data_IF_384520454710
#
_entry.id   IF_384520454710
#
_cell.length_a   1.000
_cell.length_b   1.000
_cell.length_c   1.000
_cell.angle_alpha   90.00
_cell.angle_beta   90.00
_cell.angle_gamma   90.00
#
_symmetry.space_group_name_H-M   'P 1'
#
loop_
_entity.id
_entity.type
_entity.pdbx_description
1 polymer ?
#
# COMPACT_ATOMS: atom_id res chain seq x y z
N UNK A 1 3.75 4.48 13.27
CA UNK A 1 4.01 5.64 12.11
C UNK A 1 5.20 6.36 11.38
N UNK A 2 6.31 5.92 12.07
CA UNK A 2 7.30 7.04 12.12
C UNK A 2 8.69 6.54 10.98
N UNK A 3 8.62 5.27 10.26
CA UNK A 3 9.91 4.69 9.67
C UNK A 3 9.87 3.83 8.49
N UNK A 4 8.55 3.58 8.60
CA UNK A 4 8.12 2.25 7.19
C UNK A 4 8.02 3.29 5.85
N UNK A 5 7.63 4.78 6.44
CA UNK A 5 7.48 5.82 5.28
C UNK A 5 8.48 6.28 5.04
N UNK A 6 9.36 6.68 5.99
CA UNK A 6 10.13 7.56 6.57
C UNK A 6 11.50 7.77 6.16
N UNK A 7 11.86 6.76 4.77
CA UNK A 7 13.54 6.47 4.68
C UNK A 7 13.61 5.82 3.16
N UNK A 8 12.56 6.24 1.92
CA UNK A 8 12.56 5.71 0.78
C UNK A 8 13.90 6.58 -0.07
N UNK A 9 14.50 7.43 0.78
CA UNK A 9 14.88 8.95 -0.25
C UNK A 9 16.18 9.66 0.49
N UNK A 10 17.18 8.58 1.25
CA UNK A 10 18.18 9.25 1.88
C UNK A 10 19.58 8.84 1.57
N UNK A 11 20.14 8.64 0.22
CA UNK A 11 21.32 8.00 -0.16
C UNK A 11 21.43 8.19 -1.43
N UNK A 12 22.66 9.65 -2.64
CA UNK A 12 23.64 9.81 -1.86
C UNK A 12 23.50 11.33 -2.32
N UNK A 13 23.69 12.01 -1.77
CA UNK A 13 24.27 13.95 -2.30
C UNK A 13 26.09 13.28 -3.04
N UNK A 14 25.86 13.59 -4.22
CA UNK A 14 26.73 14.80 -4.84
C UNK A 14 26.53 15.21 -6.18
N UNK A 15 26.14 16.95 -5.69
CA UNK A 15 27.08 17.53 -7.18
C UNK A 15 25.90 18.05 -8.08
N UNK A 16 25.30 18.74 -8.39
CA UNK A 16 25.86 20.01 -9.13
C UNK A 16 24.37 20.39 -10.31
N UNK A 17 23.75 21.65 -9.46
CA UNK A 17 23.09 22.69 -10.57
C UNK A 17 22.15 22.88 -11.21
N UNK A 18 21.08 23.46 -11.13
CA UNK A 18 20.26 24.71 -11.81
C UNK A 18 19.93 24.63 -13.11
N UNK A 19 18.72 24.99 -13.32
CA UNK A 19 18.51 26.32 -14.19
C UNK A 19 16.87 26.84 -14.07
N UNK A 20 16.78 28.05 -13.52
CA UNK A 20 15.06 28.65 -13.33
C UNK A 20 14.35 28.68 -14.42
N UNK A 21 12.90 28.96 -14.06
CA UNK A 21 12.25 30.14 -14.67
C UNK A 21 10.76 29.30 -15.37
N UNK A 22 9.40 29.59 -14.56
CA UNK A 22 8.67 30.70 -14.48
C UNK A 22 6.97 29.78 -15.53
N UNK A 23 6.19 29.99 -15.00
CA UNK A 23 4.83 30.80 -14.88
C UNK A 23 3.93 30.55 -15.82
N UNK A 24 2.76 29.73 -15.96
CA UNK A 24 1.55 30.62 -15.47
C UNK A 24 0.13 29.24 -15.99
N UNK A 25 -1.00 29.78 -14.95
CA UNK A 25 -2.24 29.32 -14.89
C UNK A 25 -3.08 29.76 -16.05
N UNK A 26 -3.97 29.12 -16.11
CA UNK A 26 -5.68 29.44 -16.37
C UNK A 26 -6.33 29.79 -17.76
N UNK A 27 -7.77 29.10 -17.84
CA UNK A 27 -9.10 28.94 -16.86
C UNK A 27 -9.87 27.52 -17.39
N UNK A 28 -10.16 27.42 -16.92
CA UNK A 28 -11.78 26.40 -16.16
C UNK A 28 -12.51 26.49 -17.49
N UNK A 29 -13.39 25.70 -17.98
CA UNK A 29 -15.00 25.32 -18.34
C UNK A 29 -15.13 24.14 -17.40
N UNK A 30 -17.30 25.25 -16.99
CA UNK A 30 -17.52 24.06 -16.16
C UNK A 30 -18.90 23.60 -17.32
N UNK A 31 -18.94 22.39 -17.47
CA UNK A 31 -20.40 21.93 -17.85
C UNK A 31 -21.13 20.84 -17.38
N UNK A 32 -22.18 21.61 -16.27
CA UNK A 32 -23.14 20.73 -15.50
C UNK A 32 -24.48 20.65 -16.61
N UNK A 33 -24.56 19.38 -16.72
CA UNK A 33 -25.53 18.36 -17.19
C UNK A 33 -26.21 17.60 -16.57
N UNK A 34 -27.77 17.72 -16.04
CA UNK A 34 -28.58 17.70 -15.03
C UNK A 34 -29.04 16.09 -15.29
N UNK A 35 -28.63 15.12 -15.85
CA UNK A 35 -29.29 13.87 -16.74
C UNK A 35 -28.72 12.58 -15.87
N UNK A 36 -28.10 12.14 -14.63
CA UNK A 36 -27.60 10.79 -14.44
C UNK A 36 -28.83 9.87 -13.52
N UNK A 37 -29.15 8.77 -13.98
CA UNK A 37 -30.10 8.05 -13.06
C UNK A 37 -29.72 8.25 -11.64
N UNK A 38 -30.29 7.42 -10.55
CA UNK A 38 -29.58 6.85 -9.83
C UNK A 38 -28.75 6.15 -9.86
N UNK A 39 -27.14 6.49 -9.34
CA UNK A 39 -26.07 5.80 -9.62
C UNK A 39 -26.37 4.39 -8.29
N UNK A 40 -26.40 2.67 -8.64
CA UNK A 40 -26.19 1.87 -7.98
C UNK A 40 -24.81 2.01 -6.90
N UNK A 41 -24.80 2.34 -5.73
CA UNK A 41 -23.90 2.60 -5.10
C UNK A 41 -23.05 2.10 -5.11
N UNK A 42 -21.44 1.82 -6.69
CA UNK A 42 -20.62 0.77 -6.61
C UNK A 42 -19.66 1.05 -5.47
N UNK A 43 -19.81 0.04 -4.64
CA UNK A 43 -18.74 0.04 -3.54
C UNK A 43 -17.45 -0.44 -4.15
N UNK A 44 -16.83 0.83 -4.46
CA UNK A 44 -15.58 1.06 -4.96
C UNK A 44 -14.46 0.62 -3.54
N UNK A 45 -14.38 -0.94 -3.16
CA UNK A 45 -13.48 -1.60 -2.63
C UNK A 45 -12.34 -1.27 -2.83
N UNK A 46 -11.55 -0.35 -2.92
CA UNK A 46 -9.79 0.28 -3.12
C UNK A 46 -9.02 -0.99 -2.55
N UNK A 47 -7.85 -1.26 -3.38
CA UNK A 47 -7.13 -2.15 -2.74
C UNK A 47 -6.37 -1.58 -1.14
N UNK A 48 -6.53 -2.18 0.15
CA UNK A 48 -6.40 -2.26 1.10
C UNK A 48 -4.76 -2.34 1.50
N UNK A 49 -3.78 -1.30 1.83
CA UNK A 49 -2.20 -0.94 2.48
C UNK A 49 -2.53 -1.54 3.63
N UNK A 50 -3.02 -1.40 4.65
CA UNK A 50 -3.17 -1.76 6.03
C UNK A 50 -3.22 -3.06 5.92
N UNK A 51 -4.59 -3.65 5.00
CA UNK A 51 -5.07 -4.80 5.07
C UNK A 51 -3.72 -5.62 5.01
N UNK A 52 -2.96 -5.35 3.94
CA UNK A 52 -1.46 -6.30 3.49
C UNK A 52 -0.91 -6.02 4.36
N UNK A 53 -0.06 -4.91 5.28
CA UNK A 53 0.74 -4.82 6.02
C UNK A 53 0.08 -6.09 7.11
N UNK A 54 -1.20 -6.15 7.73
CA UNK A 54 -1.87 -7.08 8.80
C UNK A 54 -1.55 -8.57 8.12
N UNK A 55 -1.48 -8.72 7.26
CA UNK A 55 -1.65 -10.14 6.50
C UNK A 55 -0.22 -10.45 6.41
N UNK A 56 0.57 -9.77 5.77
CA UNK A 56 2.53 -9.90 6.07
C UNK A 56 2.63 -10.37 7.50
N UNK A 57 2.02 -9.71 8.39
CA UNK A 57 2.26 -9.98 10.29
C UNK A 57 1.98 -11.36 10.45
N UNK A 58 0.89 -11.59 10.14
CA UNK A 58 0.21 -12.78 10.15
C UNK A 58 0.80 -13.93 9.60
N UNK A 59 1.60 -13.65 8.42
CA UNK A 59 1.89 -14.77 7.82
C UNK A 59 3.63 -14.85 8.46
N UNK A 60 4.19 -13.98 9.21
CA UNK A 60 5.22 -13.95 9.66
C UNK A 60 5.10 -15.20 11.06
N UNK A 61 3.51 -14.14 12.25
CA UNK A 61 3.33 -14.98 13.30
C UNK A 61 2.79 -16.63 12.67
N UNK A 62 1.82 -17.20 11.78
CA UNK A 62 1.93 -18.16 11.20
C UNK A 62 3.34 -19.46 11.44
N UNK A 63 4.41 -18.44 11.17
CA UNK A 63 5.58 -19.68 11.12
C UNK A 63 6.40 -19.58 12.68
N UNK A 64 6.15 -18.62 13.35
CA UNK A 64 6.57 -18.42 14.90
C UNK A 64 5.53 -19.15 15.82
N UNK A 65 4.30 -18.69 16.21
CA UNK A 65 3.77 -18.01 17.54
C UNK A 65 2.03 -18.46 17.19
N UNK A 66 1.42 -18.39 18.32
CA UNK A 66 0.16 -18.04 18.42
C UNK A 66 -0.10 -17.26 17.98
N UNK A 67 -1.95 -17.04 17.61
CA UNK A 67 -2.75 -15.81 17.34
C UNK A 67 -2.62 -14.99 18.67
N UNK A 68 -2.20 -15.03 19.92
CA UNK A 68 -2.49 -13.99 20.94
C UNK A 68 -1.06 -13.01 20.84
N UNK A 69 -0.32 -13.20 20.04
CA UNK A 69 0.89 -11.89 19.96
C UNK A 69 0.73 -10.95 18.77
N UNK A 70 -0.65 -10.95 18.14
CA UNK A 70 -0.89 -9.92 17.45
C UNK A 70 -1.74 -8.93 18.50
N UNK A 71 -1.59 -7.44 17.65
CA UNK A 71 -2.07 -6.28 18.36
C UNK A 71 -3.23 -6.07 18.44
N UNK A 72 -4.40 -6.76 17.82
CA UNK A 72 -5.45 -7.07 17.71
C UNK A 72 -5.94 -8.11 16.62
N UNK A 73 -7.55 -8.35 17.08
CA UNK A 73 -7.86 -9.84 16.57
C UNK A 73 -8.94 -9.35 15.15
N UNK A 74 -8.99 -9.82 14.30
CA UNK A 74 -10.57 -9.23 13.46
C UNK A 74 -11.84 -9.81 14.38
N UNK A 75 -13.02 -8.97 14.56
CA UNK A 75 -14.10 -9.80 15.01
C UNK A 75 -14.90 -10.30 14.05
N UNK A 76 -15.01 -11.79 13.50
CA UNK A 76 -15.64 -12.42 12.59
C UNK A 76 -17.12 -12.56 12.76
N UNK A 77 -17.29 -12.95 10.93
CA UNK A 77 -16.83 -12.67 10.14
C UNK A 77 -16.43 -11.55 9.45
N UNK A 78 -15.49 -11.40 8.56
CA UNK A 78 -15.30 -10.24 7.72
C UNK A 78 -15.48 -10.85 6.22
N UNK A 79 -15.45 -9.76 5.44
CA UNK A 79 -14.77 -9.98 4.10
C UNK A 79 -14.16 -9.81 2.97
N UNK A 80 -13.47 -10.63 2.73
CA UNK A 80 -12.17 -9.95 1.96
C UNK A 80 -12.39 -9.81 0.09
N UNK A 81 -11.94 -9.04 -0.08
CA UNK A 81 -11.71 -9.15 -2.09
C UNK A 81 -10.59 -9.78 -1.96
N UNK A 82 -11.02 -10.33 -3.77
CA UNK A 82 -9.14 -11.42 -4.25
C UNK A 82 -9.39 -10.19 -6.00
N UNK A 83 -8.22 -10.29 -6.04
CA UNK A 83 -7.67 -9.68 -7.19
C UNK A 83 -8.73 -10.30 -8.53
N UNK A 84 -9.59 -11.24 -8.65
CA UNK A 84 -10.18 -11.60 -9.64
C UNK A 84 -11.68 -11.13 -9.45
N UNK A 85 -11.80 -10.26 -8.49
CA UNK A 85 -12.79 -9.04 -8.33
C UNK A 85 -14.40 -9.99 -7.37
N UNK A 86 -13.91 -11.03 -6.84
CA UNK A 86 -15.06 -11.87 -5.97
C UNK A 86 -14.79 -11.45 -4.77
N UNK A 87 -15.46 -11.50 -3.93
CA UNK A 87 -15.44 -11.49 -2.66
C UNK A 87 -15.92 -12.56 -1.49
N UNK A 88 -15.06 -12.70 -0.66
CA UNK A 88 -15.29 -14.12 0.26
C UNK A 88 -15.52 -13.71 1.95
N UNK A 89 -16.06 -14.48 2.28
CA UNK A 89 -16.69 -14.36 4.10
C UNK A 89 -16.07 -14.92 4.21
N UNK A 90 -14.92 -14.46 5.57
CA UNK A 90 -14.07 -15.69 6.25
C UNK A 90 -14.68 -15.66 7.89
N UNK A 91 -14.80 -16.84 7.88
CA UNK A 91 -15.79 -16.79 9.58
C UNK A 91 -14.96 -16.99 10.68
N UNK A 92 -13.19 -16.93 10.72
CA UNK A 92 -12.82 -17.37 11.39
C UNK A 92 -10.92 -16.94 11.01
N UNK A 93 -10.28 -17.55 12.24
CA UNK A 93 -8.86 -16.84 11.91
C UNK A 93 -8.08 -18.17 11.41
N UNK A 94 -8.67 -19.50 11.20
CA UNK A 94 -8.08 -20.52 10.62
C UNK A 94 -8.63 -20.56 8.97
N UNK A 95 -9.65 -19.80 8.85
CA UNK A 95 -10.27 -19.52 7.59
C UNK A 95 -8.99 -18.45 6.86
N UNK A 96 -8.92 -17.69 7.77
CA UNK A 96 -8.20 -16.07 7.12
C UNK A 96 -7.03 -16.91 6.78
N UNK A 97 -6.18 -17.68 7.67
CA UNK A 97 -4.71 -18.10 7.34
C UNK A 97 -4.46 -19.29 6.49
N UNK A 98 -5.87 -19.86 6.01
CA UNK A 98 -5.75 -20.88 4.85
C UNK A 98 -5.67 -19.90 4.02
N UNK A 99 -6.86 -19.22 3.59
CA UNK A 99 -6.70 -17.90 2.73
C UNK A 99 -5.56 -17.31 2.51
N UNK A 100 -5.04 -16.83 3.39
CA UNK A 100 -3.78 -16.25 2.96
C UNK A 100 -1.96 -17.31 2.83
N UNK A 101 -2.16 -18.17 3.39
CA UNK A 101 -1.27 -19.42 3.00
C UNK A 101 -1.45 -20.13 1.68
N UNK A 102 -2.39 -19.59 1.09
CA UNK A 102 -2.73 -20.06 -0.70
C UNK A 102 -2.57 -19.09 -1.57
N UNK A 103 -2.57 -17.84 -1.03
CA UNK A 103 -2.11 -17.01 -2.22
C UNK A 103 -1.51 -17.05 -3.33
N UNK A 104 -1.95 -16.90 -4.49
CA UNK A 104 -0.87 -16.77 -5.60
C UNK A 104 -0.79 -15.42 -6.75
N UNK A 105 0.02 -15.19 -7.59
CA UNK A 105 -0.18 -14.07 -8.17
C UNK A 105 -1.25 -14.08 -9.27
N UNK A 106 -2.38 -15.33 -9.23
CA UNK A 106 -3.91 -15.07 -9.54
C UNK A 106 -4.83 -15.39 -9.33
N UNK A 107 -4.69 -15.10 -7.43
CA UNK A 107 -5.52 -15.20 -6.81
C UNK A 107 -4.74 -14.94 -5.42
N UNK A 108 -5.13 -13.76 -5.17
CA UNK A 108 -4.86 -13.42 -3.50
C UNK A 108 -5.82 -12.06 -3.53
N UNK A 109 -5.47 -11.97 -2.35
CA UNK A 109 -6.12 -11.11 -1.04
C UNK A 109 -6.24 -8.99 -1.32
N UNK A 110 -6.82 -8.51 -1.95
CA UNK A 110 -6.33 -6.86 -2.41
C UNK A 110 -7.45 -6.10 -1.28
N UNK A 111 -8.62 -6.20 -0.97
CA UNK A 111 -9.63 -5.68 -0.20
C UNK A 111 -10.05 -6.29 1.19
N UNK A 112 -10.56 -5.46 1.82
CA UNK A 112 -11.54 -5.68 2.86
C UNK A 112 -12.40 -4.91 3.14
N UNK A 113 -13.88 -5.45 3.03
CA UNK A 113 -15.35 -4.60 3.33
C UNK A 113 -15.20 -3.89 4.04
N UNK A 114 -15.29 -2.59 4.60
CA UNK A 114 -15.22 -1.57 5.25
C UNK A 114 -16.94 -1.45 5.61
N UNK A 115 -17.48 -0.95 6.79
CA UNK A 115 -16.44 -1.16 8.09
C UNK A 115 -16.50 -2.51 8.37
N UNK A 116 -15.23 -3.00 9.25
CA UNK A 116 -15.24 -4.03 9.93
C UNK A 116 -14.78 -3.77 11.57
N UNK A 117 -14.33 -4.88 12.36
CA UNK A 117 -14.58 -4.60 13.83
C UNK A 117 -13.29 -5.43 14.06
N UNK A 118 -12.74 -5.28 14.94
CA UNK A 118 -11.25 -5.49 15.77
C UNK A 118 -11.65 -5.54 17.13
N UNK A 119 -10.88 -6.86 17.65
CA UNK A 119 -11.03 -6.91 18.87
C UNK A 119 -9.22 -6.71 19.63
N UNK A 120 -9.57 -5.47 20.58
CA UNK A 120 -8.05 -5.47 20.95
C UNK A 120 -7.75 -5.35 22.81
N UNK A 121 -7.09 -5.26 23.34
CA UNK A 121 -7.26 -5.06 24.93
C UNK A 121 -8.27 -4.23 25.57
N UNK A 122 -8.55 -3.34 24.51
CA UNK A 122 -9.15 -2.02 25.50
C UNK A 122 -10.82 -2.05 25.29
N UNK A 123 -10.97 -3.21 23.49
CA UNK A 123 -12.38 -3.44 23.79
C UNK A 123 -12.19 -3.40 22.08
N UNK A 124 -13.39 -3.79 21.92
CA UNK A 124 -14.00 -3.86 20.16
C UNK A 124 -14.34 -2.21 19.72
N UNK A 125 -13.45 -2.11 18.14
CA UNK A 125 -13.39 -1.32 17.80
C UNK A 125 -14.04 -1.29 16.31
N UNK A 126 -14.59 -0.32 15.44
CA UNK A 126 -15.19 -0.41 14.28
C UNK A 126 -14.08 0.58 13.41
N UNK A 127 -13.94 -0.22 12.22
CA UNK A 127 -12.94 0.89 11.53
C UNK A 127 -14.01 0.99 10.48
N UNK A 128 -14.04 2.41 9.91
CA UNK A 128 -15.24 2.72 9.01
C UNK A 128 -14.17 2.91 7.82
N UNK A 129 -12.83 3.16 7.55
CA UNK A 129 -12.10 3.54 6.18
C UNK A 129 -10.55 2.91 6.51
N UNK A 130 -10.15 2.80 5.28
CA UNK A 130 -8.26 2.57 4.95
C UNK A 130 -7.96 3.94 5.96
N UNK A 131 -8.14 5.27 6.34
CA UNK A 131 -7.60 6.04 6.92
C UNK A 131 -7.46 5.16 8.40
N UNK A 132 -8.63 4.87 8.73
CA UNK A 132 -8.74 4.44 10.15
C UNK A 132 -7.90 2.98 10.10
N UNK A 133 -8.05 2.22 9.02
CA UNK A 133 -7.32 1.17 9.57
C UNK A 133 -5.31 1.38 9.40
N UNK A 134 -5.11 1.87 8.48
CA UNK A 134 -3.87 2.18 8.41
C UNK A 134 -3.51 3.05 9.66
N UNK A 135 -3.90 3.84 10.51
CA UNK A 135 -3.68 4.48 11.44
C UNK A 135 -3.55 3.35 12.70
N UNK A 136 -4.68 2.01 12.63
CA UNK A 136 -4.31 1.22 13.67
C UNK A 136 -3.26 0.12 13.26
N UNK A 137 -2.96 -0.15 11.76
CA UNK A 137 -1.81 -0.57 11.86
C UNK A 137 -0.60 -0.39 12.48
N UNK A 138 -0.27 0.77 11.94
CA UNK A 138 0.99 1.96 11.92
C UNK A 138 1.16 2.28 13.93
N UNK A 139 -0.10 2.00 14.66
CA UNK A 139 -0.41 2.05 15.78
C UNK A 139 0.07 0.62 16.82
N UNK A 140 -0.11 -0.45 15.63
CA UNK A 140 0.49 -1.67 16.31
C UNK A 140 2.06 -2.01 15.87
N UNK A 141 2.35 -1.45 14.91
CA UNK A 141 3.81 -1.41 14.16
C UNK A 141 4.12 -2.45 13.42
N UNK A 142 2.77 -2.85 12.87
CA UNK A 142 3.19 -4.06 11.79
C UNK A 142 3.95 -4.00 10.86
N UNK A 143 4.79 -2.84 10.81
CA UNK A 143 5.54 -1.98 9.94
C UNK A 143 7.15 -2.38 10.08
N UNK A 144 7.44 -3.28 10.43
CA UNK A 144 8.76 -3.35 11.01
C UNK A 144 9.95 -3.20 10.01
N UNK A 145 9.77 -3.16 8.83
CA UNK A 145 10.93 -3.39 7.86
C UNK A 145 11.69 -1.77 7.84
N UNK A 146 12.90 -1.48 8.44
CA UNK A 146 13.18 -0.32 7.81
C UNK A 146 13.60 0.16 6.31
N UNK A 147 12.96 1.05 6.04
CA UNK A 147 12.94 1.49 4.49
C UNK A 147 14.16 1.58 3.70
N UNK A 148 15.36 2.07 4.93
CA UNK A 148 16.49 2.64 4.03
C UNK A 148 17.17 0.69 3.49
N UNK A 149 16.24 -0.37 5.04
CA UNK A 149 16.73 -1.42 4.49
C UNK A 149 15.97 -2.12 3.59
N UNK A 150 14.82 -2.08 2.98
CA UNK A 150 13.99 -2.49 2.16
C UNK A 150 14.79 -1.51 0.62
N UNK A 151 15.04 -0.09 1.04
CA UNK A 151 15.72 0.44 -0.49
C UNK A 151 17.21 -0.25 -0.64
N UNK A 152 18.07 -0.42 0.30
CA UNK A 152 18.92 -0.94 0.10
C UNK A 152 19.27 -1.57 -0.62
N UNK A 153 18.24 -2.92 -0.18
CA UNK A 153 17.93 -4.26 -0.30
C UNK A 153 17.37 -4.47 -2.11
N UNK A 154 16.37 -3.52 -2.30
CA UNK A 154 15.61 -3.84 -3.92
C UNK A 154 16.50 -2.69 -4.72
N UNK A 155 17.74 -1.91 -4.39
CA UNK A 155 17.93 -0.43 -5.16
C UNK A 155 18.48 -1.20 -6.77
N UNK A 156 18.95 -2.97 -6.20
CA UNK A 156 19.84 -3.46 -7.50
C UNK A 156 18.71 -4.47 -8.03
N UNK A 157 17.84 -4.66 -7.45
CA UNK A 157 17.15 -5.43 -7.93
C UNK A 157 15.87 -5.08 -9.19
N UNK A 158 15.20 -3.96 -9.21
CA UNK A 158 14.63 -3.37 -10.30
C UNK A 158 14.60 -1.77 -10.12
N UNK A 159 14.29 -0.95 -11.61
CA UNK A 159 14.02 0.35 -11.88
C UNK A 159 12.65 0.38 -11.94
N UNK A 160 12.20 1.68 -11.32
CA UNK A 160 10.49 2.21 -11.49
C UNK A 160 10.18 2.89 -12.88
N UNK A 161 9.79 2.35 -13.60
CA UNK A 161 9.58 2.75 -15.12
C UNK A 161 8.45 3.98 -14.88
N UNK A 162 9.04 5.25 -14.85
CA UNK A 162 7.93 6.28 -14.72
C UNK A 162 7.33 6.69 -15.92
N UNK A 163 6.03 7.53 -15.99
CA UNK A 163 5.70 8.27 -14.63
C UNK A 163 4.55 7.58 -13.57
N UNK A 164 4.96 7.28 -12.60
CA UNK A 164 4.40 6.88 -11.30
C UNK A 164 3.29 7.85 -10.60
N UNK A 165 1.64 7.55 -10.29
CA UNK A 165 1.47 8.19 -9.19
C UNK A 165 1.05 7.79 -8.07
N UNK A 166 1.12 8.46 -6.77
CA UNK A 166 0.72 8.40 -5.42
C UNK A 166 -0.47 8.80 -5.02
N UNK A 167 -0.81 8.40 -4.01
CA UNK A 167 -1.83 8.62 -3.06
C UNK A 167 -1.14 9.13 -1.70
N UNK A 168 -0.78 10.38 -1.52
CA UNK A 168 -0.36 10.91 -0.44
C UNK A 168 -1.14 11.91 0.84
N UNK A 169 -1.77 11.46 1.83
CA UNK A 169 -3.01 12.01 2.74
C UNK A 169 -4.04 12.37 1.71
N UNK A 170 -4.55 13.50 1.36
CA UNK A 170 -5.42 14.07 0.62
C UNK A 170 -5.03 14.31 -1.51
N UNK A 171 -4.00 14.21 -1.56
CA UNK A 171 -3.17 14.58 -2.51
C UNK A 171 -2.90 13.46 -3.61
N UNK A 172 -2.83 13.68 -4.82
CA UNK A 172 -2.34 12.40 -5.67
C UNK A 172 -1.20 13.28 -6.72
N UNK A 173 -0.12 12.80 -6.06
CA UNK A 173 1.04 13.37 -7.01
C UNK A 173 1.31 12.49 -8.28
N UNK A 174 1.48 12.77 -9.23
CA UNK A 174 2.31 12.20 -10.77
C UNK A 174 3.84 12.42 -10.91
N UNK A 175 4.49 11.47 -10.63
CA UNK A 175 6.21 11.57 -10.53
C UNK A 175 6.57 10.82 -11.72
N UNK A 176 7.63 11.99 -12.88
CA UNK A 176 7.52 11.15 -13.64
C UNK A 176 9.25 10.76 -14.16
N UNK A 177 10.03 11.15 -13.28
CA UNK A 177 11.20 10.83 -12.78
C UNK A 177 11.74 10.29 -11.04
N UNK A 178 12.78 9.59 -10.71
CA UNK A 178 13.17 9.14 -9.37
C UNK A 178 13.59 10.49 -8.59
N UNK A 179 13.99 11.64 -9.29
CA UNK A 179 14.15 12.79 -8.63
C UNK A 179 13.33 13.92 -8.45
N UNK A 180 12.33 13.48 -9.15
CA UNK A 180 11.04 14.13 -8.02
C UNK A 180 10.35 13.89 -7.19
N UNK A 181 10.50 12.55 -7.14
CA UNK A 181 10.18 11.56 -5.69
C UNK A 181 11.29 12.03 -4.73
N UNK A 182 12.43 11.81 -4.78
CA UNK A 182 13.35 12.13 -3.68
C UNK A 182 12.91 13.64 -3.43
N UNK A 183 12.73 14.81 -4.12
CA UNK A 183 12.46 16.18 -3.90
C UNK A 183 11.05 16.22 -3.22
N UNK A 184 9.93 15.64 -3.73
CA UNK A 184 9.19 15.47 -2.74
C UNK A 184 9.39 15.01 -1.17
N UNK A 185 9.73 13.84 -1.43
CA UNK A 185 9.87 13.07 0.24
C UNK A 185 10.95 13.62 0.61
N UNK A 186 11.77 14.76 0.21
CA UNK A 186 13.30 14.98 0.93
C UNK A 186 13.01 15.95 1.88
N UNK A 187 11.83 16.05 1.81
CA UNK A 187 11.21 17.33 3.23
C UNK A 187 10.67 16.73 4.77
N UNK A 188 9.89 17.34 5.30
CA UNK A 188 9.89 16.80 6.96
C UNK A 188 7.99 16.25 6.44
N UNK A 189 8.78 14.46 6.25
CA UNK A 189 7.57 13.56 5.93
C UNK A 189 6.85 13.02 7.33
N UNK A 190 6.97 13.80 8.42
CA UNK A 190 6.32 13.78 9.44
C UNK A 190 4.49 13.63 9.68
N UNK A 191 4.29 14.05 8.37
CA UNK A 191 2.76 14.92 8.58
C UNK A 191 1.91 13.99 7.62
N UNK A 192 2.71 12.72 6.75
CA UNK A 192 1.96 11.80 6.02
C UNK A 192 1.42 10.64 7.13
N UNK A 193 -0.26 11.02 6.90
CA UNK A 193 -0.68 9.92 7.83
C UNK A 193 -1.35 8.81 6.64
N UNK A 194 -1.48 9.17 5.25
CA UNK A 194 -2.09 8.30 4.14
C UNK A 194 -0.56 8.20 3.42
N UNK A 195 -0.75 6.51 3.06
CA UNK A 195 0.18 6.60 1.47
C UNK A 195 -0.46 5.78 1.05
N UNK A 196 -0.42 5.75 -0.34
CA UNK A 196 -0.64 4.70 -1.81
C UNK A 196 -0.45 4.50 -2.79
N UNK A 197 -0.21 3.69 -4.18
CA UNK A 197 0.18 4.00 -5.40
C UNK A 197 -1.43 3.73 -5.67
N UNK A 198 -0.86 4.53 -7.12
CA UNK A 198 -2.21 4.36 -7.86
C UNK A 198 -1.14 2.98 -9.37
N UNK A 199 -2.39 2.32 -9.60
CA UNK A 199 -2.49 0.86 -10.12
C UNK A 199 -2.70 1.34 -11.16
N UNK A 200 -2.74 0.65 -12.41
CA UNK A 200 -0.97 -0.31 -12.70
C UNK A 200 0.04 0.70 -12.68
N UNK A 201 0.90 0.58 -12.33
CA UNK A 201 2.28 0.82 -12.44
C UNK A 201 3.67 -0.25 -13.15
N UNK A 202 4.75 -0.06 -13.80
CA UNK A 202 5.61 -1.10 -14.02
C UNK A 202 6.56 -1.17 -13.45
N UNK A 203 7.94 -1.77 -13.48
CA UNK A 203 9.09 -1.82 -13.11
C UNK A 203 10.06 -2.20 -13.99
N UNK A 204 11.54 -2.38 -14.39
CA UNK A 204 12.01 -2.99 -15.17
C UNK A 204 13.42 -4.12 -13.97
N UNK A 205 13.14 -5.35 -13.97
CA UNK A 205 14.47 -6.02 -13.29
C UNK A 205 15.82 -5.93 -14.12
N UNK A 206 16.29 -5.62 -13.14
CA UNK A 206 18.22 -5.11 -13.44
C UNK A 206 18.93 -6.18 -13.86
N UNK A 207 18.31 -7.57 -13.51
CA UNK A 207 19.38 -8.70 -13.76
C UNK A 207 18.68 -9.40 -15.48
N UNK A 208 17.47 -9.47 -15.28
CA UNK A 208 16.90 -10.00 -16.74
C UNK A 208 16.80 -8.42 -18.01
N UNK A 209 16.36 -7.65 -17.77
CA UNK A 209 15.48 -6.04 -18.49
C UNK A 209 14.50 -6.70 -18.55
N UNK A 210 14.13 -7.61 -18.08
CA UNK A 210 11.89 -7.39 -18.50
C UNK A 210 11.65 -6.99 -17.66
N UNK A 211 10.16 -6.29 -18.13
CA UNK A 211 9.25 -5.15 -17.56
C UNK A 211 8.28 -6.24 -16.79
N UNK A 212 8.11 -5.59 -15.47
CA UNK A 212 7.16 -6.61 -14.75
C UNK A 212 6.07 -5.73 -14.80
N UNK A 213 4.57 -5.07 -14.37
CA UNK A 213 3.08 -4.89 -14.04
C UNK A 213 3.12 -5.31 -12.88
N UNK A 214 2.66 -4.24 -11.80
CA UNK A 214 2.66 -3.97 -10.53
C UNK A 214 1.13 -3.54 -10.77
N UNK A 215 -0.06 -4.77 -9.99
CA UNK A 215 -1.29 -4.34 -10.47
C UNK A 215 -1.88 -4.13 -8.76
N UNK A 216 -0.98 -4.44 -7.63
CA UNK A 216 -1.91 -3.95 -6.44
C UNK A 216 -0.73 -3.83 -5.52
N UNK A 217 -0.95 -3.91 -4.10
CA UNK A 217 -0.24 -3.98 -3.45
C UNK A 217 0.09 -5.24 -2.95
N UNK A 218 -0.32 -6.41 -3.18
CA UNK A 218 0.34 -7.84 -3.19
C UNK A 218 1.28 -7.92 -4.30
N UNK A 219 1.10 -7.43 -5.15
CA UNK A 219 2.22 -7.58 -6.40
C UNK A 219 3.95 -6.80 -6.03
N UNK A 220 3.51 -5.23 -4.84
CA UNK A 220 4.56 -4.71 -4.47
C UNK A 220 5.04 -5.63 -3.91
N UNK A 221 4.69 -6.15 -2.41
CA UNK A 221 5.22 -7.04 -1.40
C UNK A 221 5.62 -8.54 -1.86
N UNK A 222 5.38 -9.16 -3.15
CA UNK A 222 5.46 -10.24 -4.09
C UNK A 222 6.96 -9.90 -4.54
N UNK A 223 7.30 -8.68 -4.97
CA UNK A 223 8.56 -8.13 -6.02
C UNK A 223 9.48 -8.36 -4.73
N UNK A 224 9.17 -7.37 -3.63
CA UNK A 224 10.52 -7.80 -2.84
C UNK A 224 10.21 -8.52 -2.14
N UNK A 225 9.57 -9.38 -1.47
CA UNK A 225 9.56 -10.43 -0.83
C UNK A 225 10.43 -12.05 -1.42
N UNK A 226 9.70 -11.74 -2.67
CA UNK A 226 9.84 -13.23 -3.40
C UNK A 226 10.76 -12.98 -4.89
N UNK A 227 10.86 -12.13 -5.49
CA UNK A 227 11.68 -12.09 -6.56
C UNK A 227 12.92 -11.04 -6.27
N UNK A 228 13.22 -10.05 -5.13
CA UNK A 228 14.33 -9.53 -5.05
C UNK A 228 14.71 -10.26 -3.55
N UNK A 229 13.74 -11.16 -2.64
CA UNK A 229 14.63 -12.34 -1.88
C UNK A 229 15.16 -11.15 -0.44
N UNK A 230 14.01 -10.48 0.18
CA UNK A 230 14.53 -9.54 1.24
C UNK A 230 13.13 -10.07 1.86
N UNK A 231 13.54 -10.96 3.19
CA UNK A 231 12.48 -11.41 3.98
C UNK A 231 12.98 -10.69 5.41
#
# INVERSE_FOLDING_TARGET
>A
MKKFLMIFFMALTVVACSSDDDNQITPENNDDNPNNPPQEEVVVTEGSLALRATLEEIKDFANLRAQTDLCFNFDYPINLEYNNGTTESITDYEALLTALLEETQTEHITGIEFPFTVIQESGNTVINSEAEFQTLVADCNYDIVSVQDVVVATQFCFEVNYPVTMYVNEDTPTFNNQSEVEAYFGGDITNIEVLGFDYPFSVTLTETNEELQIEDDYAVVNLINNICGIN
#
